data_IF_439126277458
#
_entry.id   IF_439126277458
#
_cell.length_a   1.000
_cell.length_b   1.000
_cell.length_c   1.000
_cell.angle_alpha   90.00
_cell.angle_beta   90.00
_cell.angle_gamma   90.00
#
_symmetry.space_group_name_H-M   'P 1'
#
loop_
_entity.id
_entity.type
_entity.pdbx_description
1 polymer ?
#
# COMPACT_ATOMS: atom_id res chain seq x y z
N UNK A 1 10.48 -19.61 -6.24
CA UNK A 1 8.59 -19.16 -5.33
C UNK A 1 9.39 -17.77 -4.57
N UNK A 2 8.61 -16.74 -4.94
CA UNK A 2 9.61 -15.42 -4.01
C UNK A 2 8.74 -14.63 -3.68
N UNK A 3 8.53 -14.04 -2.28
CA UNK A 3 8.24 -13.19 -1.64
C UNK A 3 8.27 -11.62 -1.41
N UNK A 4 8.09 -10.72 -1.88
CA UNK A 4 8.42 -9.50 -1.84
C UNK A 4 7.34 -8.67 -0.48
N UNK A 5 7.88 -7.88 -0.01
CA UNK A 5 6.85 -7.64 0.79
C UNK A 5 6.73 -5.50 0.26
N UNK A 6 6.38 -4.90 -0.41
CA UNK A 6 6.64 -3.83 -0.88
C UNK A 6 6.32 -2.67 0.16
N UNK A 7 4.87 -2.98 0.94
CA UNK A 7 4.63 -1.78 2.05
C UNK A 7 4.45 -2.78 2.98
N UNK A 8 4.00 -2.05 4.39
CA UNK A 8 3.39 -2.59 5.58
C UNK A 8 4.60 -2.92 6.51
N UNK A 9 5.66 -2.96 6.52
CA UNK A 9 6.90 -3.03 7.34
C UNK A 9 6.97 -2.28 9.08
N UNK A 10 6.91 -0.85 8.28
CA UNK A 10 7.30 0.29 9.30
C UNK A 10 6.04 0.81 9.43
N UNK A 11 4.77 0.43 9.13
CA UNK A 11 3.43 1.04 9.37
C UNK A 11 2.02 -0.04 10.15
N UNK A 12 1.56 0.40 10.42
CA UNK A 12 0.34 -0.66 10.84
C UNK A 12 -0.90 -0.42 9.70
N UNK A 13 -1.21 -0.95 8.68
CA UNK A 13 -1.91 -0.86 7.60
C UNK A 13 -0.68 -1.08 6.62
N UNK A 14 -1.94 -0.65 5.07
CA UNK A 14 -0.63 -0.19 3.96
C UNK A 14 -0.04 -1.64 3.43
N UNK A 15 -0.86 -2.74 3.42
CA UNK A 15 -0.39 -3.82 3.34
C UNK A 15 -0.43 -4.11 1.66
N UNK A 16 0.99 -3.98 1.43
CA UNK A 16 1.38 -4.49 -0.24
C UNK A 16 2.24 -5.76 -0.33
N UNK A 17 2.05 -7.06 -0.54
CA UNK A 17 2.77 -8.07 -1.12
C UNK A 17 2.58 -9.05 -2.40
N UNK A 18 4.10 -9.13 -3.01
CA UNK A 18 3.93 -9.86 -4.50
C UNK A 18 4.34 -10.95 -4.10
N UNK A 19 3.54 -12.34 -4.51
CA UNK A 19 3.58 -13.50 -4.48
C UNK A 19 4.86 -13.56 -6.08
N UNK A 20 5.98 -14.45 -6.26
CA UNK A 20 5.60 -14.23 -7.58
C UNK A 20 6.56 -15.98 -7.67
N UNK A 21 5.99 -16.87 -8.60
CA UNK A 21 5.97 -18.11 -9.42
C UNK A 21 6.56 -18.42 -10.83
N UNK A 22 7.82 -18.38 -11.39
CA UNK A 22 8.26 -18.60 -12.27
C UNK A 22 8.11 -17.11 -13.09
N UNK A 23 6.91 -17.08 -14.21
CA UNK A 23 7.14 -16.19 -14.89
C UNK A 23 5.56 -15.04 -14.55
N UNK A 24 4.90 -15.88 -13.31
CA UNK A 24 3.91 -15.07 -12.93
C UNK A 24 4.15 -14.36 -11.55
N UNK A 25 3.24 -13.54 -11.43
CA UNK A 25 2.93 -12.85 -10.06
C UNK A 25 1.51 -12.37 -9.65
N UNK A 26 1.60 -12.80 -8.07
CA UNK A 26 0.18 -12.09 -7.39
C UNK A 26 0.37 -11.33 -6.91
N UNK A 27 -0.16 -9.93 -6.91
CA UNK A 27 -0.25 -8.61 -5.70
C UNK A 27 -1.70 -8.91 -4.53
N UNK A 28 -0.92 -9.33 -3.27
CA UNK A 28 -2.39 -9.60 -2.26
C UNK A 28 -1.52 -8.24 -1.79
N UNK A 29 -3.32 -7.73 -1.39
CA UNK A 29 -3.59 -6.74 -0.95
C UNK A 29 -3.17 -5.13 -1.46
N UNK A 30 -4.02 -4.33 -1.42
CA UNK A 30 -3.68 -2.68 -1.55
C UNK A 30 -4.37 -1.40 -0.38
N UNK A 31 -4.34 -2.10 0.56
CA UNK A 31 -4.12 -1.66 1.68
C UNK A 31 -3.66 -0.27 1.81
N UNK A 32 -4.29 0.69 2.42
CA UNK A 32 -3.51 2.60 2.88
C UNK A 32 -3.02 2.27 4.80
N UNK A 33 -2.08 3.09 4.52
CA UNK A 33 -1.76 3.06 6.19
C UNK A 33 -2.84 3.71 7.02
N UNK A 34 -2.75 3.50 8.18
CA UNK A 34 -3.33 4.14 9.07
C UNK A 34 -3.31 5.28 9.60
N UNK A 35 -2.16 6.01 9.59
CA UNK A 35 -1.15 7.38 9.65
C UNK A 35 -0.69 7.52 8.33
N UNK A 36 -0.28 8.95 8.48
CA UNK A 36 0.66 9.62 7.29
C UNK A 36 1.46 9.55 7.85
N UNK A 37 3.20 10.57 6.79
CA UNK A 37 3.91 10.31 6.93
C UNK A 37 4.48 11.54 8.35
N UNK A 38 3.50 12.06 8.81
CA UNK A 38 3.40 13.30 10.14
C UNK A 38 3.33 12.20 12.05
N UNK A 39 2.37 11.06 11.00
CA UNK A 39 2.06 9.84 11.97
C UNK A 39 0.53 10.86 12.98
N UNK A 40 0.39 11.49 11.89
CA UNK A 40 -1.78 11.85 12.18
C UNK A 40 -2.43 10.74 11.73
N UNK A 41 -3.63 10.99 12.12
CA UNK A 41 -4.80 9.82 11.27
C UNK A 41 -4.87 9.95 9.81
N UNK A 42 -4.88 8.54 8.98
CA UNK A 42 -5.20 8.91 7.39
C UNK A 42 -6.27 8.96 7.35
N UNK A 43 -6.24 10.65 6.58
CA UNK A 43 -7.41 11.62 6.06
C UNK A 43 -8.07 10.49 4.83
N UNK A 44 -8.77 10.25 4.50
CA UNK A 44 -8.76 9.64 2.77
C UNK A 44 -9.71 10.45 2.40
N UNK A 45 -10.71 11.59 2.83
CA UNK A 45 -11.39 12.69 2.18
C UNK A 45 -10.19 13.89 1.64
N UNK A 46 -9.56 13.24 2.27
CA UNK A 46 -8.06 14.20 1.40
C UNK A 46 -8.10 13.85 -0.13
N UNK A 47 -7.21 12.85 -0.14
CA UNK A 47 -7.83 12.19 -1.73
C UNK A 47 -8.97 11.61 -2.29
N UNK A 48 -10.11 11.78 -1.58
CA UNK A 48 -11.88 11.35 -2.23
C UNK A 48 -11.57 12.04 -3.34
N UNK A 49 -11.49 11.72 -4.43
CA UNK A 49 -11.99 12.67 -5.72
C UNK A 49 -10.55 13.55 -5.88
N UNK A 50 -9.81 13.28 -6.10
CA UNK A 50 -8.07 13.30 -6.67
C UNK A 50 -8.16 12.60 -8.24
N UNK A 51 -7.52 13.21 -8.66
CA UNK A 51 -6.58 12.71 -9.91
C UNK A 51 -5.39 11.81 -9.60
N UNK A 52 -4.70 11.37 -10.76
CA UNK A 52 -3.66 10.60 -10.25
C UNK A 52 -2.22 12.00 -10.09
N UNK A 53 -3.02 13.10 -10.89
CA UNK A 53 -2.33 13.79 -11.47
C UNK A 53 -2.07 15.36 -10.48
N UNK A 54 -3.24 15.04 -9.39
CA UNK A 54 -3.81 15.54 -8.32
C UNK A 54 -3.24 15.31 -6.89
N UNK A 55 -2.55 14.05 -6.57
CA UNK A 55 -1.82 13.02 -5.79
C UNK A 55 -0.24 13.31 -5.86
#
# INVERSE_FOLDING_TARGET
>A
MRLTIHRGTHEIGGTCIELQAKNSKILLDFGLPLVDQNREPFDSDKIRNKSKEQL
#
